data_IF_215346448644
#
_entry.id   IF_215346448644
#
_cell.length_a   1.000
_cell.length_b   1.000
_cell.length_c   1.000
_cell.angle_alpha   90.00
_cell.angle_beta   90.00
_cell.angle_gamma   90.00
#
_symmetry.space_group_name_H-M   'P 1'
#
loop_
_entity.id
_entity.type
_entity.pdbx_description
1 polymer ?
#
# COMPACT_ATOMS: atom_id res chain seq x y z
N UNK A 1 -32.52 10.85 -74.21
CA UNK A 1 -31.91 9.87 -73.11
C UNK A 1 -31.19 10.63 -71.96
N UNK A 2 -31.49 10.75 -71.16
CA UNK A 2 -31.12 11.43 -69.54
C UNK A 2 -31.54 11.02 -68.70
N UNK A 3 -30.91 10.35 -68.12
CA UNK A 3 -31.52 9.47 -66.19
C UNK A 3 -31.73 10.59 -65.05
N UNK A 4 -32.47 10.32 -64.87
CA UNK A 4 -32.72 10.65 -63.26
C UNK A 4 -32.10 10.10 -62.04
N UNK A 5 -31.42 10.37 -61.53
CA UNK A 5 -30.77 10.06 -60.46
C UNK A 5 -31.43 10.69 -58.91
N UNK A 6 -31.96 9.61 -58.40
CA UNK A 6 -33.09 9.69 -57.37
C UNK A 6 -31.62 9.79 -55.96
N UNK A 7 -31.65 10.80 -55.70
CA UNK A 7 -30.69 9.97 -54.38
C UNK A 7 -31.78 9.94 -53.16
N UNK A 8 -31.19 9.16 -52.24
CA UNK A 8 -31.90 8.51 -51.49
C UNK A 8 -31.34 8.66 -50.22
N UNK A 9 -31.91 9.61 -49.40
CA UNK A 9 -30.85 10.12 -47.95
C UNK A 9 -31.30 9.41 -47.11
N UNK A 10 -30.40 8.51 -46.89
CA UNK A 10 -30.25 7.46 -45.51
C UNK A 10 -30.51 8.31 -44.20
N UNK A 11 -31.06 8.86 -43.12
CA UNK A 11 -31.34 9.20 -42.26
C UNK A 11 -30.80 8.06 -41.52
N UNK A 12 -29.64 7.65 -40.79
CA UNK A 12 -28.73 7.22 -39.69
C UNK A 12 -29.08 7.33 -38.38
N UNK A 13 -29.93 6.92 -37.78
CA UNK A 13 -30.47 7.00 -36.41
C UNK A 13 -29.64 5.96 -35.47
N UNK A 14 -28.27 6.65 -34.61
CA UNK A 14 -27.34 6.48 -34.01
C UNK A 14 -28.53 6.58 -32.66
N UNK A 15 -28.28 4.93 -32.27
CA UNK A 15 -28.89 4.73 -31.02
C UNK A 15 -27.48 4.74 -30.45
N UNK A 16 -27.75 6.06 -29.20
CA UNK A 16 -26.71 5.78 -28.11
C UNK A 16 -26.90 4.73 -27.39
N UNK A 17 -26.45 3.53 -27.29
CA UNK A 17 -26.68 2.93 -26.14
C UNK A 17 -25.73 3.47 -24.86
N UNK A 18 -26.53 3.09 -23.50
CA UNK A 18 -25.72 3.67 -22.23
C UNK A 18 -24.73 2.85 -21.91
N UNK A 19 -23.27 3.82 -22.58
CA UNK A 19 -22.24 3.06 -21.74
C UNK A 19 -22.59 2.17 -20.67
N UNK A 20 -22.48 0.95 -20.61
CA UNK A 20 -22.43 -0.25 -19.22
C UNK A 20 -22.09 0.55 -18.48
N UNK A 21 -22.76 0.80 -17.51
CA UNK A 21 -22.37 1.64 -16.20
C UNK A 21 -21.23 0.74 -15.81
N UNK A 22 -19.89 2.02 -15.29
CA UNK A 22 -18.97 1.43 -14.83
C UNK A 22 -19.31 0.92 -13.24
N UNK A 23 -20.16 0.78 -12.88
CA UNK A 23 -21.09 0.23 -12.09
C UNK A 23 -21.24 -1.44 -12.06
N UNK A 24 -20.24 -2.35 -12.00
CA UNK A 24 -20.16 -3.10 -10.71
C UNK A 24 -18.88 -4.30 -10.46
N UNK A 25 -17.48 -3.75 -10.71
CA UNK A 25 -16.56 -4.19 -10.42
C UNK A 25 -15.66 -4.16 -8.94
N UNK A 26 -16.52 -3.04 -8.01
CA UNK A 26 -16.01 -2.20 -6.85
C UNK A 26 -17.00 -2.77 -5.77
N UNK A 27 -17.99 -3.53 -5.88
CA UNK A 27 -19.10 -3.33 -4.63
C UNK A 27 -18.67 -4.52 -3.42
N UNK A 28 -16.98 -5.35 -3.83
CA UNK A 28 -17.42 -6.07 -2.51
C UNK A 28 -15.40 -6.04 -2.15
N UNK A 29 -15.15 -4.39 -1.85
CA UNK A 29 -14.23 -4.35 -1.75
C UNK A 29 -13.60 -4.71 -0.33
N UNK A 30 -12.76 -5.59 0.54
CA UNK A 30 -12.42 -6.24 1.78
C UNK A 30 -12.39 -4.65 2.74
N UNK A 31 -12.93 -4.47 3.68
CA UNK A 31 -12.75 -3.16 4.37
C UNK A 31 -11.28 -3.18 5.13
N UNK A 32 -10.78 -4.83 4.68
CA UNK A 32 -9.07 -4.64 5.19
C UNK A 32 -8.46 -5.58 4.75
N UNK A 33 -7.47 -5.49 3.76
CA UNK A 33 -6.42 -6.34 3.11
C UNK A 33 -4.97 -6.28 3.63
N UNK A 34 -4.71 -7.86 3.83
CA UNK A 34 -3.53 -7.67 4.24
C UNK A 34 -2.67 -8.03 3.47
N UNK A 35 -1.09 -7.40 3.38
CA UNK A 35 -0.02 -7.82 2.71
C UNK A 35 0.98 -8.51 3.78
N UNK A 36 1.29 -9.82 3.29
CA UNK A 36 2.53 -9.99 4.00
C UNK A 36 3.57 -10.86 3.31
N UNK A 37 4.74 -10.54 3.55
CA UNK A 37 6.01 -10.73 3.42
C UNK A 37 6.77 -11.89 3.94
N UNK A 38 7.17 -12.72 3.25
CA UNK A 38 7.98 -13.76 4.16
C UNK A 38 9.38 -13.93 4.19
N UNK A 39 10.32 -14.79 4.86
CA UNK A 39 11.44 -14.50 5.10
C UNK A 39 12.60 -15.44 3.99
N UNK A 40 13.96 -15.06 4.34
CA UNK A 40 14.39 -15.68 3.27
C UNK A 40 14.87 -16.81 3.22
N UNK A 41 14.99 -17.59 2.06
CA UNK A 41 15.27 -19.25 1.95
C UNK A 41 13.65 -19.47 1.27
N UNK A 42 12.27 -19.07 2.41
CA UNK A 42 11.31 -20.01 2.34
C UNK A 42 10.33 -20.17 0.91
N UNK A 43 9.50 -20.72 0.86
CA UNK A 43 8.86 -21.21 -0.43
C UNK A 43 7.69 -20.07 -0.71
N UNK A 44 7.29 -19.82 -1.98
CA UNK A 44 5.61 -18.78 -2.18
C UNK A 44 4.84 -18.90 -0.92
N UNK A 45 4.15 -17.68 -0.47
CA UNK A 45 3.54 -17.89 0.81
C UNK A 45 3.94 -16.52 1.70
N UNK A 46 3.05 -16.57 2.94
CA UNK A 46 3.70 -15.69 4.22
C UNK A 46 4.96 -15.79 5.07
N UNK A 47 5.36 -17.25 4.75
CA UNK A 47 6.48 -17.60 5.93
C UNK A 47 6.08 -17.44 7.17
N UNK A 48 6.49 -16.61 8.11
CA UNK A 48 6.50 -16.64 9.85
C UNK A 48 5.53 -15.43 9.62
N UNK A 49 5.42 -14.40 9.03
CA UNK A 49 4.03 -13.16 8.85
C UNK A 49 3.52 -13.90 8.76
N UNK A 50 2.94 -15.21 8.12
CA UNK A 50 1.80 -15.92 8.26
C UNK A 50 1.09 -15.80 9.92
N UNK A 51 1.51 -15.83 10.90
CA UNK A 51 1.37 -15.94 12.18
C UNK A 51 0.50 -14.41 12.32
N UNK A 52 0.46 -13.14 12.09
CA UNK A 52 0.23 -12.20 12.57
C UNK A 52 -0.90 -11.91 11.03
N UNK A 53 -0.48 -11.84 9.52
CA UNK A 53 -1.83 -12.44 8.77
C UNK A 53 -3.14 -13.09 9.32
N UNK A 54 -2.85 -14.18 10.25
CA UNK A 54 -3.93 -15.20 10.32
C UNK A 54 -4.54 -14.27 11.63
N UNK A 55 -4.08 -13.88 12.70
CA UNK A 55 -4.08 -13.28 13.44
C UNK A 55 -5.38 -11.79 13.14
N UNK A 56 -4.85 -11.10 12.60
CA UNK A 56 -5.41 -10.28 12.00
C UNK A 56 -7.09 -10.57 11.07
N UNK A 57 -6.82 -11.71 10.54
CA UNK A 57 -7.97 -12.50 9.01
C UNK A 57 -8.98 -13.17 9.95
N UNK A 58 -8.67 -13.69 11.14
CA UNK A 58 -9.70 -13.99 12.23
C UNK A 58 -10.35 -12.93 13.26
N UNK A 59 -9.81 -11.79 13.44
CA UNK A 59 -10.05 -10.83 13.91
C UNK A 59 -11.10 -10.13 13.48
N UNK A 60 -10.80 -10.01 12.30
CA UNK A 60 -12.13 -9.18 11.53
C UNK A 60 -12.39 -9.86 10.63
N UNK A 61 -13.43 -10.11 10.35
CA UNK A 61 -14.52 -10.58 9.51
C UNK A 61 -14.98 -9.75 8.23
N UNK A 62 -14.73 -10.32 6.89
CA UNK A 62 -14.91 -9.70 5.67
C UNK A 62 -12.95 -9.65 5.20
N UNK A 63 -12.02 -9.31 6.43
CA UNK A 63 -10.69 -8.42 5.48
C UNK A 63 -10.13 -10.12 4.90
N UNK A 64 -9.35 -9.70 3.87
CA UNK A 64 -8.58 -10.37 3.08
C UNK A 64 -6.79 -10.47 2.99
N UNK A 65 -6.19 -11.62 2.50
CA UNK A 65 -4.71 -11.44 2.73
C UNK A 65 -4.31 -11.61 1.41
N UNK A 66 -2.68 -10.76 0.54
CA UNK A 66 -1.75 -11.90 -0.32
C UNK A 66 -1.02 -11.92 0.32
N UNK A 67 -0.13 -13.03 0.22
CA UNK A 67 1.39 -12.92 -0.29
C UNK A 67 2.37 -12.09 -1.34
N UNK A 68 3.21 -11.10 -0.88
CA UNK A 68 4.20 -10.64 -1.57
C UNK A 68 5.18 -11.67 -2.50
N UNK A 69 4.80 -11.63 -3.39
CA UNK A 69 5.15 -12.13 -4.76
C UNK A 69 6.62 -11.63 -4.82
N UNK A 70 7.97 -11.94 -4.50
CA UNK A 70 9.27 -12.15 -4.61
C UNK A 70 10.01 -12.80 -4.40
N UNK A 71 11.54 -13.11 -4.86
CA UNK A 71 12.46 -14.12 -4.98
C UNK A 71 12.55 -14.48 -3.17
N UNK A 72 12.55 -13.54 -1.91
CA UNK A 72 12.94 -14.01 -1.04
C UNK A 72 14.41 -15.25 -0.51
N UNK A 73 15.41 -14.85 -1.38
CA UNK A 73 16.20 -15.35 -1.64
C UNK A 73 17.95 -14.64 -1.19
N UNK A 74 19.02 -15.34 -0.77
CA UNK A 74 20.17 -14.58 -0.22
C UNK A 74 21.33 -15.41 -1.16
N UNK A 75 20.96 -15.79 -2.06
CA UNK A 75 22.18 -16.50 -2.93
C UNK A 75 21.84 -18.09 -3.49
N UNK A 76 20.66 -18.95 -2.34
CA UNK A 76 20.86 -20.16 -2.19
C UNK A 76 19.92 -20.68 -3.46
N UNK A 77 20.10 -22.07 -3.97
CA UNK A 77 20.20 -22.48 -4.97
C UNK A 77 18.38 -22.70 -4.87
N UNK A 78 17.96 -23.30 -3.99
CA UNK A 78 16.58 -23.52 -3.38
C UNK A 78 15.70 -22.62 -3.91
N UNK A 79 15.88 -21.02 -3.80
CA UNK A 79 15.41 -19.87 -3.76
C UNK A 79 15.67 -19.29 -5.37
N UNK A 80 16.03 -19.93 -6.05
CA UNK A 80 16.62 -19.45 -7.40
C UNK A 80 18.26 -19.11 -7.89
N UNK A 81 18.73 -18.56 -6.46
CA UNK A 81 20.20 -18.06 -6.70
C UNK A 81 19.95 -16.57 -6.71
N UNK A 82 19.07 -15.85 -6.47
CA UNK A 82 18.80 -14.57 -6.87
C UNK A 82 19.43 -14.10 -5.28
N UNK A 83 20.69 -13.05 -5.71
CA UNK A 83 21.20 -12.24 -4.76
C UNK A 83 20.81 -11.64 -3.55
N UNK A 84 20.89 -11.66 -2.48
CA UNK A 84 20.20 -10.89 -1.36
C UNK A 84 19.63 -9.80 -1.76
N UNK A 85 20.62 -8.86 -2.04
CA UNK A 85 21.08 -7.51 -2.89
C UNK A 85 19.25 -7.10 -3.64
N UNK A 86 19.70 -8.34 -4.67
CA UNK A 86 18.70 -8.22 -5.85
C UNK A 86 17.16 -8.78 -5.70
N UNK A 87 17.59 -9.62 -4.61
CA UNK A 87 15.85 -10.22 -4.03
C UNK A 87 15.08 -9.03 -3.07
N UNK A 88 15.65 -8.41 -2.48
CA UNK A 88 15.29 -6.57 -1.46
C UNK A 88 15.21 -5.80 -2.62
N UNK A 89 15.90 -5.70 -3.84
CA UNK A 89 15.40 -4.50 -4.97
C UNK A 89 13.75 -5.04 -5.53
N UNK A 90 13.81 -6.79 -5.84
CA UNK A 90 12.88 -7.28 -6.32
C UNK A 90 11.33 -6.81 -5.39
N UNK A 91 11.63 -7.42 -3.63
CA UNK A 91 10.74 -7.41 -3.41
C UNK A 91 10.12 -5.73 -2.81
N UNK A 92 10.91 -4.64 -2.31
CA UNK A 92 10.95 -3.23 -1.31
C UNK A 92 11.98 -2.81 -2.00
N UNK A 93 11.73 -1.82 -2.84
CA UNK A 93 12.33 -0.78 -3.64
C UNK A 93 12.46 0.15 -1.95
N UNK A 94 14.38 -0.30 -1.58
CA UNK A 94 14.37 0.22 -0.25
C UNK A 94 15.53 0.84 -0.36
N UNK A 95 15.66 2.58 -0.68
CA UNK A 95 16.74 3.50 -0.84
C UNK A 95 17.51 3.17 0.07
N UNK A 96 18.55 3.41 0.48
CA UNK A 96 19.48 3.58 1.61
C UNK A 96 18.58 4.41 2.74
N UNK A 97 18.84 4.05 3.74
CA UNK A 97 18.13 4.46 5.30
C UNK A 97 19.58 5.45 6.10
N UNK A 98 19.85 6.64 5.97
CA UNK A 98 20.92 7.44 6.93
C UNK A 98 20.23 7.34 8.21
N UNK A 99 21.22 7.54 8.64
CA UNK A 99 20.93 7.36 10.35
C UNK A 99 19.83 8.42 10.96
N UNK A 100 19.56 9.85 9.78
CA UNK A 100 18.78 10.79 10.22
C UNK A 100 17.33 10.35 9.50
N UNK A 101 17.30 8.67 8.95
CA UNK A 101 16.24 8.56 7.93
C UNK A 101 14.80 8.59 9.25
N UNK A 102 14.11 9.93 8.81
CA UNK A 102 12.36 10.74 9.21
C UNK A 102 11.25 9.29 8.31
N UNK A 103 11.03 8.59 9.45
CA UNK A 103 9.98 7.95 8.43
C UNK A 103 8.19 8.53 8.35
N UNK A 104 7.99 9.09 6.93
CA UNK A 104 6.96 10.12 7.29
C UNK A 104 5.65 9.01 7.51
N UNK A 105 5.41 7.79 7.69
CA UNK A 105 4.54 7.40 8.21
C UNK A 105 5.25 6.53 9.47
N UNK A 106 5.56 7.09 10.34
CA UNK A 106 6.56 6.34 11.45
C UNK A 106 5.44 5.67 12.59
N UNK A 107 4.36 6.89 12.87
CA UNK A 107 2.97 6.28 13.76
C UNK A 107 2.20 5.30 13.03
N UNK A 108 2.57 4.79 11.99
CA UNK A 108 1.71 3.62 11.04
C UNK A 108 2.57 2.61 11.40
N UNK A 109 3.99 2.13 11.90
CA UNK A 109 4.45 1.31 11.92
C UNK A 109 4.89 1.10 13.51
N UNK A 110 5.48 -0.44 13.49
CA UNK A 110 5.57 -1.36 14.88
C UNK A 110 6.57 -2.01 13.93
N UNK A 111 8.37 -1.92 14.61
CA UNK A 111 9.01 -2.44 14.35
C UNK A 111 9.61 -3.23 15.49
N UNK A 112 9.31 -5.13 15.53
CA UNK A 112 9.71 -5.32 16.50
C UNK A 112 11.23 -5.90 16.70
N UNK A 113 12.44 -6.23 17.17
CA UNK A 113 13.38 -6.32 17.15
C UNK A 113 14.12 -5.98 18.43
N UNK A 114 14.89 -7.60 19.01
CA UNK A 114 15.72 -7.86 19.99
C UNK A 114 16.59 -8.25 19.61
N UNK A 115 17.85 -7.51 21.54
CA UNK A 115 19.02 -7.56 21.27
C UNK A 115 19.58 -9.67 21.04
N UNK A 116 19.16 -10.47 21.08
CA UNK A 116 19.25 -11.54 21.00
C UNK A 116 19.57 -12.28 19.12
N UNK A 117 18.90 -11.11 18.41
CA UNK A 117 18.83 -11.45 17.15
C UNK A 117 20.26 -11.04 16.39
N UNK A 118 20.45 -11.97 15.63
CA UNK A 118 21.68 -11.56 14.71
C UNK A 118 21.69 -10.98 13.37
N UNK A 119 20.32 -10.63 12.78
CA UNK A 119 20.00 -9.94 11.36
C UNK A 119 19.36 -8.79 11.73
N UNK A 120 18.39 -8.29 12.87
CA UNK A 120 17.87 -7.16 13.00
C UNK A 120 19.14 -6.45 14.35
N UNK A 121 19.74 -6.70 14.93
CA UNK A 121 20.61 -6.40 16.22
C UNK A 121 22.03 -7.22 15.79
N UNK A 122 22.67 -6.51 16.88
CA UNK A 122 24.12 -7.23 16.99
C UNK A 122 24.13 -8.62 17.46
N UNK A 123 23.13 -9.19 18.29
CA UNK A 123 23.06 -10.13 18.69
C UNK A 123 23.63 -11.77 18.23
N UNK A 124 23.29 -13.07 18.71
CA UNK A 124 24.09 -14.44 18.37
C UNK A 124 22.89 -15.53 18.51
N UNK A 125 21.98 -15.03 19.07
CA UNK A 125 20.99 -16.27 18.55
C UNK A 125 19.83 -15.95 17.32
N UNK A 126 19.88 -17.12 16.75
CA UNK A 126 19.21 -16.95 15.26
C UNK A 126 17.77 -17.33 15.85
N UNK A 127 17.39 -18.00 16.81
CA UNK A 127 16.03 -18.50 17.26
C UNK A 127 15.56 -17.22 17.17
N UNK A 128 15.87 -16.34 17.95
CA UNK A 128 15.15 -15.16 18.69
C UNK A 128 14.47 -14.49 17.11
N UNK A 129 15.30 -14.80 16.07
CA UNK A 129 14.91 -13.79 14.66
C UNK A 129 13.73 -14.73 14.25
N UNK A 130 13.57 -16.08 14.83
CA UNK A 130 11.80 -16.91 13.47
C UNK A 130 10.86 -16.80 14.70
N UNK A 131 11.20 -16.14 16.23
CA UNK A 131 10.41 -16.30 17.15
C UNK A 131 9.73 -15.20 17.09
N UNK A 132 9.35 -13.39 16.22
CA UNK A 132 8.56 -12.87 16.93
C UNK A 132 6.91 -12.90 16.28
N UNK A 133 6.46 -13.79 15.57
CA UNK A 133 5.10 -14.17 15.39
C UNK A 133 4.98 -14.38 16.60
N UNK A 134 5.16 -15.04 17.49
CA UNK A 134 4.85 -15.92 18.67
C UNK A 134 5.14 -14.96 19.58
N UNK A 135 6.05 -14.41 19.67
CA UNK A 135 6.24 -13.49 21.09
C UNK A 135 5.80 -12.07 21.07
N UNK A 136 5.17 -11.56 19.73
CA UNK A 136 4.98 -10.33 19.50
C UNK A 136 3.59 -10.05 18.86
N UNK A 137 2.87 -11.45 18.52
CA UNK A 137 2.41 -11.50 17.20
C UNK A 137 0.44 -10.91 18.33
N UNK A 138 0.32 -11.09 19.35
CA UNK A 138 -0.44 -10.26 19.69
C UNK A 138 -0.11 -8.45 20.14
N UNK A 139 0.49 -8.25 20.32
CA UNK A 139 0.83 -6.78 20.25
C UNK A 139 1.02 -6.08 19.39
N UNK A 140 1.28 -6.69 17.81
CA UNK A 140 0.94 -6.73 16.59
C UNK A 140 -0.37 -6.39 15.96
N UNK A 141 -0.70 -7.30 16.81
CA UNK A 141 -2.59 -7.30 16.55
C UNK A 141 -3.37 -6.24 17.22
N UNK A 142 -2.54 -5.68 18.57
CA UNK A 142 -3.40 -5.09 19.37
C UNK A 142 -2.76 -3.49 18.62
N UNK A 143 -2.02 -3.23 18.04
CA UNK A 143 -1.00 -2.08 17.33
C UNK A 143 -2.16 -1.94 16.17
N UNK A 144 -2.17 -3.12 15.39
CA UNK A 144 -3.16 -3.01 14.38
C UNK A 144 -4.67 -2.47 14.43
N UNK A 145 -5.29 -2.99 15.02
CA UNK A 145 -6.85 -2.77 16.40
C UNK A 145 -6.45 -1.26 16.52
N UNK A 146 -5.85 -0.61 17.15
CA UNK A 146 -5.65 0.72 17.39
C UNK A 146 -6.08 1.36 16.40
N UNK A 147 -4.99 1.16 15.29
CA UNK A 147 -4.86 2.36 14.05
C UNK A 147 -6.21 1.61 13.20
N UNK A 148 -6.50 0.52 13.01
CA UNK A 148 -8.29 0.48 12.39
C UNK A 148 -9.29 1.38 13.19
N UNK A 149 -9.19 1.40 14.12
CA UNK A 149 -10.12 2.13 14.87
C UNK A 149 -10.18 3.54 15.12
N UNK A 150 -8.84 4.03 14.50
CA UNK A 150 -8.92 6.03 14.43
C UNK A 150 -8.68 6.08 13.15
N UNK A 151 -9.10 5.46 12.34
CA UNK A 151 -9.56 5.67 10.70
C UNK A 151 -11.10 5.46 10.77
N UNK A 152 -11.69 4.94 11.92
CA UNK A 152 -13.82 4.86 11.90
C UNK A 152 -14.13 5.81 12.54
N UNK A 153 -13.69 7.02 13.28
CA UNK A 153 -14.31 7.75 13.74
C UNK A 153 -14.08 9.35 12.96
N UNK A 154 -15.38 9.46 12.53
CA UNK A 154 -15.96 11.19 12.20
C UNK A 154 -14.99 11.90 12.11
N UNK A 155 -14.18 13.03 11.86
CA UNK A 155 -13.72 13.90 12.44
C UNK A 155 -14.88 14.61 13.57
N UNK A 156 -14.01 15.23 14.59
CA UNK A 156 -14.48 15.89 15.36
C UNK A 156 -15.41 16.90 15.07
N UNK A 157 -16.53 17.32 14.80
CA UNK A 157 -17.29 18.54 14.92
C UNK A 157 -16.75 19.67 15.69
N UNK A 158 -16.07 20.38 14.37
CA UNK A 158 -15.18 21.66 15.33
C UNK A 158 -16.27 22.58 15.29
N UNK A 159 -16.19 23.23 16.73
CA UNK A 159 -17.13 24.80 17.09
C UNK A 159 -15.93 25.90 16.30
N UNK A 160 -16.44 26.12 14.83
CA UNK A 160 -15.84 27.26 14.42
C UNK A 160 -16.31 28.35 14.42
N UNK A 161 -14.94 29.32 14.52
CA UNK A 161 -15.42 31.08 14.49
C UNK A 161 -15.55 31.40 13.18
N UNK A 162 -16.39 32.92 12.89
CA UNK A 162 -16.96 32.69 11.65
C UNK A 162 -15.63 33.47 11.09
N UNK A 163 -15.19 33.43 9.81
CA UNK A 163 -15.00 34.96 9.30
C UNK A 163 -14.99 34.80 7.73
N UNK A 164 -15.18 35.73 6.87
CA UNK A 164 -15.63 35.63 5.82
C UNK A 164 -14.35 35.44 4.47
N UNK A 165 -15.08 35.12 3.36
CA UNK A 165 -14.67 34.26 2.34
C UNK A 165 -13.94 35.62 1.02
N UNK A 166 -13.02 34.73 0.37
CA UNK A 166 -12.91 34.75 -0.94
C UNK A 166 -12.03 34.02 -1.66
N UNK A 167 -12.83 33.41 -2.61
CA UNK A 167 -12.30 32.96 -4.09
C UNK A 167 -10.98 32.16 -4.54
N UNK A 168 -11.56 30.89 -4.77
CA UNK A 168 -11.13 29.87 -6.46
C UNK A 168 -9.70 28.87 -6.13
N UNK A 169 -10.08 27.80 -5.53
CA UNK A 169 -9.76 26.91 -6.80
C UNK A 169 -10.25 25.21 -5.70
N UNK A 170 -10.85 24.39 -6.61
CA UNK A 170 -11.57 22.82 -6.03
C UNK A 170 -10.23 22.04 -4.98
N UNK A 171 -10.82 22.07 -3.78
CA UNK A 171 -9.53 21.39 -3.13
C UNK A 171 -10.32 19.96 -3.50
N UNK A 172 -9.82 19.44 -4.15
CA UNK A 172 -11.01 17.32 -4.41
C UNK A 172 -10.02 16.49 -3.93
N UNK A 173 -10.51 15.57 -3.06
CA UNK A 173 -10.24 13.86 -3.28
C UNK A 173 -9.75 13.60 -4.63
N UNK A 174 -8.67 12.98 -5.06
CA UNK A 174 -8.21 12.19 -5.98
C UNK A 174 -8.33 11.20 -5.67
N UNK A 175 -9.08 10.30 -7.18
CA UNK A 175 -9.83 9.17 -7.41
C UNK A 175 -8.20 8.19 -7.10
N UNK A 176 -8.36 6.93 -7.07
CA UNK A 176 -7.54 5.76 -7.04
C UNK A 176 -6.65 5.74 -8.52
N UNK A 177 -5.89 6.10 -8.63
CA UNK A 177 -4.74 6.48 -10.01
C UNK A 177 -4.54 7.94 -10.30
N UNK A 178 -5.52 8.73 -9.92
CA UNK A 178 -5.15 10.14 -10.52
C UNK A 178 -4.06 10.84 -10.33
N UNK A 179 -3.63 11.72 -10.91
CA UNK A 179 -2.35 13.11 -10.18
C UNK A 179 -3.10 13.05 -8.81
N UNK A 180 -1.77 13.16 -8.08
CA UNK A 180 -1.64 13.60 -6.63
C UNK A 180 -0.90 14.34 -5.78
N UNK A 181 0.03 14.41 -7.07
CA UNK A 181 1.27 15.16 -6.92
C UNK A 181 2.01 15.53 -8.15
N UNK A 182 3.23 16.57 -8.25
CA UNK A 182 4.03 16.75 -8.98
C UNK A 182 4.34 18.32 -9.08
N UNK A 183 5.76 18.72 -9.80
CA UNK A 183 6.00 19.72 -9.99
C UNK A 183 5.16 20.53 -10.82
N UNK A 184 4.18 21.98 -10.28
CA UNK A 184 3.34 22.15 -11.44
C UNK A 184 1.73 21.84 -11.42
N UNK A 185 1.60 20.72 -10.69
CA UNK A 185 -0.15 20.70 -10.14
C UNK A 185 -0.64 21.69 -9.30
N UNK A 186 -1.87 21.93 -10.05
CA UNK A 186 -3.01 22.68 -9.14
C UNK A 186 -4.24 21.87 -9.11
N UNK A 187 -4.55 21.74 -8.01
CA UNK A 187 -6.03 21.12 -7.79
C UNK A 187 -5.47 20.18 -6.95
N UNK A 188 -6.69 18.72 -6.87
CA UNK A 188 -6.80 17.86 -5.47
C UNK A 188 -4.90 17.40 -5.71
N UNK A 189 -4.69 17.32 -3.92
CA UNK A 189 -3.38 16.83 -3.77
C UNK A 189 -3.93 15.83 -2.42
N UNK A 190 -5.66 15.46 -2.45
CA UNK A 190 -5.99 14.70 -0.88
C UNK A 190 -6.26 13.52 -1.41
N UNK A 191 -5.42 12.36 -0.84
CA UNK A 191 -5.71 10.92 -1.44
C UNK A 191 -7.03 10.49 -1.36
N UNK A 192 -8.21 9.85 -2.11
CA UNK A 192 -9.10 8.67 -1.66
C UNK A 192 -8.74 8.23 -0.58
N UNK A 193 -9.64 8.04 0.87
CA UNK A 193 -9.78 7.66 2.08
C UNK A 193 -8.49 6.04 1.48
N UNK A 194 -7.97 5.68 2.49
CA UNK A 194 -7.05 4.52 1.91
C UNK A 194 -5.93 4.20 1.18
N UNK A 195 -5.40 5.51 0.83
CA UNK A 195 -4.49 5.69 -0.49
C UNK A 195 -3.41 6.23 -0.07
N UNK A 196 -2.39 6.39 -0.97
CA UNK A 196 -1.37 7.30 -0.73
C UNK A 196 -0.99 7.82 -1.81
N UNK A 197 -0.31 9.48 -2.21
CA UNK A 197 0.28 9.47 -3.30
C UNK A 197 1.87 9.20 -3.66
N UNK A 198 2.14 8.28 -4.55
CA UNK A 198 3.64 7.94 -4.36
C UNK A 198 3.66 8.47 -6.01
N UNK A 199 4.95 8.63 -5.35
CA UNK A 199 6.07 9.65 -6.81
C UNK A 199 6.55 8.96 -7.79
N UNK A 200 6.39 8.64 -8.90
CA UNK A 200 6.86 8.45 -9.57
C UNK A 200 8.27 9.00 -10.60
N UNK A 201 8.09 10.50 -10.73
CA UNK A 201 8.78 11.35 -10.87
C UNK A 201 8.55 12.98 -10.19
N UNK A 202 9.74 13.78 -10.71
CA UNK A 202 9.47 14.89 -10.35
C UNK A 202 7.99 15.76 -10.81
N UNK A 203 7.43 15.73 -11.96
CA UNK A 203 6.40 16.26 -12.61
C UNK A 203 4.98 15.12 -12.30
N UNK A 204 5.43 13.66 -11.80
CA UNK A 204 4.23 13.12 -11.76
C UNK A 204 4.10 12.00 -10.23
N UNK A 205 2.83 12.58 -10.01
CA UNK A 205 2.80 11.12 -8.44
C UNK A 205 1.18 11.13 -8.55
N UNK A 206 0.78 9.79 -8.24
CA UNK A 206 -0.46 9.25 -8.59
C UNK A 206 -0.91 8.53 -7.44
N UNK A 207 -2.20 8.66 -7.21
CA UNK A 207 -2.81 7.89 -5.93
C UNK A 207 -2.55 6.30 -6.12
N UNK A 208 -2.13 5.78 -5.42
CA UNK A 208 -1.81 3.87 -5.08
C UNK A 208 -2.65 3.64 -3.89
N UNK A 209 -3.01 2.49 -3.20
CA UNK A 209 -3.80 1.93 -2.48
C UNK A 209 -2.67 2.01 -1.27
N UNK A 210 -2.81 2.33 -0.02
CA UNK A 210 -1.94 1.99 1.16
C UNK A 210 -1.68 0.62 1.37
N UNK A 211 -0.01 0.68 0.82
CA UNK A 211 0.13 -0.29 1.16
C UNK A 211 0.78 -0.44 2.54
N UNK A 212 0.23 -1.08 3.60
CA UNK A 212 0.90 -1.68 4.97
C UNK A 212 1.81 -2.72 4.48
N UNK A 213 3.36 -2.88 4.84
CA UNK A 213 3.85 -3.36 4.45
C UNK A 213 4.35 -4.02 5.83
N UNK A 214 3.90 -4.87 6.10
CA UNK A 214 4.64 -5.87 7.20
C UNK A 214 5.69 -6.54 7.15
N UNK A 215 6.82 -5.21 6.78
CA UNK A 215 8.45 -5.68 6.48
C UNK A 215 9.11 -5.80 7.66
N UNK A 216 9.24 -6.92 7.54
CA UNK A 216 10.68 -7.15 8.93
C UNK A 216 11.58 -7.03 8.42
N UNK A 217 12.43 -6.34 7.91
CA UNK A 217 13.75 -6.10 7.30
C UNK A 217 14.18 -4.73 8.19
N UNK A 218 15.94 -5.02 8.59
CA UNK A 218 17.01 -4.49 8.26
C UNK A 218 16.82 -2.87 9.47
N UNK A 219 16.82 -2.65 10.18
CA UNK A 219 17.40 -1.21 10.79
C UNK A 219 18.74 -1.20 10.62
N UNK A 220 19.70 -1.44 9.35
CA UNK A 220 21.20 -1.05 9.39
C UNK A 220 21.65 0.51 9.85
N UNK A 221 21.77 -0.15 10.86
CA UNK A 221 22.18 1.17 12.27
C UNK A 221 24.14 0.99 11.61
N UNK A 222 24.31 1.73 11.01
CA UNK A 222 25.78 1.54 10.39
C UNK A 222 26.47 1.99 12.13
N UNK A 223 27.44 1.69 12.68
CA UNK A 223 28.33 1.59 13.32
C UNK A 223 29.06 2.76 12.76
N UNK A 224 29.84 4.18 13.52
CA UNK A 224 30.61 5.00 13.67
C UNK A 224 31.64 3.84 14.36
#
# INVERSE_FOLDING_TARGET
MFKAATSLLLLGGALATPAGVLEERQSSCPGIHIFGARETSVSPGYGTAGVVVNLVLNAHSGSTAEAIVYPACGGQSSCGGVSYANSVQQGVYSPPRPSSFQCPSASKIKSYCDAADPYCCNGNDANTHQSYGNVYGQQALAFINSQLSATGTNPPTSTSVPTTATGGAASGTVAKYGQCGGLGLTGGTVCASGSTCQAANQWYSHVSRFRLYLVGERTYIGSL
#
